data_IF_114099993445
#
_entry.id   IF_114099993445
#
_cell.length_a   1.000
_cell.length_b   1.000
_cell.length_c   1.000
_cell.angle_alpha   90.00
_cell.angle_beta   90.00
_cell.angle_gamma   90.00
#
_symmetry.space_group_name_H-M   'P 1'
#
loop_
_entity.id
_entity.type
_entity.pdbx_description
1 polymer ?
#
# COMPACT_ATOMS: atom_id res chain seq x y z
N UNK A 1 -36.49 -17.81 -24.74
CA UNK A 1 -35.29 -16.80 -24.20
C UNK A 1 -34.61 -16.09 -24.27
N UNK A 2 -33.07 -17.45 -25.02
CA UNK A 2 -32.00 -16.64 -24.79
C UNK A 2 -31.60 -15.51 -25.94
N UNK A 3 -32.94 -15.69 -26.86
CA UNK A 3 -32.68 -14.39 -28.50
C UNK A 3 -33.15 -13.28 -27.40
N UNK A 4 -34.13 -13.44 -26.77
CA UNK A 4 -34.53 -11.77 -25.94
C UNK A 4 -33.47 -11.16 -25.00
N UNK A 5 -32.51 -12.29 -24.43
CA UNK A 5 -31.45 -11.94 -23.67
C UNK A 5 -30.49 -11.11 -24.21
N UNK A 6 -29.66 -11.65 -25.45
CA UNK A 6 -29.09 -11.08 -26.58
C UNK A 6 -29.23 -10.13 -27.40
N UNK A 7 -30.19 -9.95 -27.48
CA UNK A 7 -31.24 -8.61 -27.84
C UNK A 7 -30.80 -7.12 -27.14
N UNK A 8 -31.20 -7.93 -25.62
CA UNK A 8 -31.33 -6.68 -24.66
C UNK A 8 -29.42 -6.44 -24.42
N UNK A 9 -29.01 -7.59 -24.71
CA UNK A 9 -27.27 -7.17 -24.37
C UNK A 9 -27.10 -6.17 -25.35
N UNK A 10 -27.55 -6.43 -26.71
CA UNK A 10 -26.97 -5.35 -27.97
C UNK A 10 -27.65 -3.97 -27.42
N UNK A 11 -28.51 -4.23 -26.77
CA UNK A 11 -28.82 -2.77 -26.62
C UNK A 11 -27.96 -1.86 -25.75
N UNK A 12 -28.25 -3.18 -24.60
CA UNK A 12 -27.12 -2.47 -23.78
C UNK A 12 -25.58 -1.79 -23.81
N UNK A 13 -25.36 -2.58 -24.79
CA UNK A 13 -23.87 -2.51 -25.75
C UNK A 13 -23.95 -0.84 -26.39
N UNK A 14 -25.47 -0.96 -27.18
CA UNK A 14 -25.68 0.69 -27.63
C UNK A 14 -25.69 1.39 -26.59
N UNK A 15 -26.06 1.70 -25.77
CA UNK A 15 -26.37 2.42 -24.52
C UNK A 15 -24.90 2.88 -24.19
N UNK A 16 -24.01 1.54 -24.15
CA UNK A 16 -22.63 2.00 -23.54
C UNK A 16 -21.88 2.87 -24.54
N UNK A 17 -22.51 3.00 -25.70
CA UNK A 17 -21.32 3.49 -27.08
C UNK A 17 -20.30 2.42 -27.14
N UNK A 18 -20.41 1.37 -27.25
CA UNK A 18 -19.21 -0.04 -27.62
C UNK A 18 -19.58 -0.15 -29.30
N UNK A 19 -18.37 0.07 -29.79
CA UNK A 19 -18.19 0.80 -30.90
C UNK A 19 -18.73 -0.12 -32.31
N UNK A 20 -19.09 -1.44 -31.86
CA UNK A 20 -18.81 -2.84 -32.57
C UNK A 20 -21.00 -3.37 -31.87
N UNK A 21 -20.98 -2.71 -31.30
CA UNK A 21 -22.38 -2.85 -30.67
C UNK A 21 -23.29 -3.58 -32.09
N UNK A 22 -23.08 -3.44 -33.24
CA UNK A 22 -23.91 -3.87 -34.24
C UNK A 22 -23.52 -5.35 -34.80
N UNK A 23 -22.13 -5.71 -34.06
CA UNK A 23 -21.76 -6.98 -34.57
C UNK A 23 -22.98 -8.03 -34.65
N UNK A 24 -23.08 -9.18 -35.52
CA UNK A 24 -23.73 -10.39 -34.97
C UNK A 24 -23.71 -10.72 -33.88
N UNK A 25 -24.82 -11.28 -33.29
CA UNK A 25 -25.02 -11.73 -32.27
C UNK A 25 -24.05 -13.45 -32.10
N UNK A 26 -23.78 -13.87 -33.08
CA UNK A 26 -23.25 -14.83 -33.22
C UNK A 26 -21.44 -14.93 -33.04
N UNK A 27 -21.12 -13.64 -33.67
CA UNK A 27 -19.55 -13.00 -33.74
C UNK A 27 -19.30 -12.90 -32.26
N UNK A 28 -20.33 -12.39 -31.29
CA UNK A 28 -19.67 -11.95 -30.01
C UNK A 28 -20.04 -13.29 -28.99
N UNK A 29 -20.68 -14.26 -29.25
CA UNK A 29 -20.32 -15.21 -28.24
C UNK A 29 -19.82 -16.41 -28.23
N UNK A 30 -19.22 -16.70 -30.04
CA UNK A 30 -18.43 -17.89 -30.60
C UNK A 30 -16.86 -16.99 -30.18
N UNK A 31 -15.88 -18.44 -30.01
CA UNK A 31 -14.52 -18.11 -30.28
C UNK A 31 -14.49 -16.87 -31.43
N UNK A 32 -13.73 -15.82 -31.34
CA UNK A 32 -12.97 -15.25 -32.33
C UNK A 32 -12.79 -13.88 -32.09
N UNK A 33 -12.26 -12.77 -32.84
CA UNK A 33 -11.83 -11.65 -32.86
C UNK A 33 -12.38 -10.72 -31.98
N UNK A 34 -13.98 -10.31 -32.58
CA UNK A 34 -15.00 -9.58 -31.88
C UNK A 34 -15.55 -9.84 -30.73
N UNK A 35 -14.98 -11.08 -30.07
CA UNK A 35 -15.52 -11.68 -28.71
C UNK A 35 -14.21 -11.46 -28.02
N UNK A 36 -13.36 -11.35 -28.22
CA UNK A 36 -12.18 -11.12 -27.18
C UNK A 36 -11.96 -8.93 -27.68
N UNK A 37 -11.70 -9.00 -28.40
CA UNK A 37 -12.51 -7.44 -28.33
C UNK A 37 -13.30 -6.89 -27.80
N UNK A 38 -14.66 -7.26 -27.67
CA UNK A 38 -15.48 -7.46 -26.60
C UNK A 38 -14.84 -6.91 -25.25
N UNK A 39 -15.07 -8.34 -24.75
CA UNK A 39 -14.39 -8.47 -23.20
C UNK A 39 -13.39 -7.87 -23.16
N UNK A 40 -12.23 -7.34 -23.87
CA UNK A 40 -11.01 -6.24 -23.32
C UNK A 40 -12.06 -4.65 -23.24
N UNK A 41 -12.69 -4.68 -24.17
CA UNK A 41 -13.09 -3.33 -24.24
C UNK A 41 -14.31 -3.11 -22.68
N UNK A 42 -15.21 -3.92 -22.50
CA UNK A 42 -15.71 -4.02 -21.55
C UNK A 42 -15.02 -3.65 -19.52
N UNK A 43 -13.82 -4.81 -19.77
CA UNK A 43 -12.87 -4.76 -19.06
C UNK A 43 -12.36 -3.99 -18.56
N UNK A 44 -11.83 -3.32 -19.75
CA UNK A 44 -10.72 -1.94 -19.68
C UNK A 44 -11.70 -1.10 -19.15
N UNK A 45 -13.16 -0.84 -19.38
CA UNK A 45 -13.84 0.30 -19.44
C UNK A 45 -15.01 0.25 -17.48
N UNK A 46 -13.86 -1.15 -17.11
CA UNK A 46 -14.50 -1.51 -15.72
C UNK A 46 -13.29 -0.88 -14.83
N UNK A 47 -11.78 -1.23 -15.02
CA UNK A 47 -10.95 -1.45 -14.57
C UNK A 47 -9.72 -0.26 -15.11
N UNK A 48 -9.98 0.49 -15.97
CA UNK A 48 -9.34 1.93 -16.37
C UNK A 48 -7.83 1.50 -17.14
N UNK A 49 -7.45 2.61 -17.17
CA UNK A 49 -5.81 2.87 -17.48
C UNK A 49 -4.84 2.30 -16.35
N UNK A 50 -5.48 2.29 -14.86
CA UNK A 50 -4.29 2.07 -14.12
C UNK A 50 -4.84 0.69 -13.60
N UNK A 51 -5.31 -0.24 -14.00
CA UNK A 51 -5.32 -1.56 -14.11
C UNK A 51 -4.06 -2.29 -14.17
N UNK A 52 -3.87 -3.48 -12.98
CA UNK A 52 -2.64 -4.03 -13.27
C UNK A 52 -2.70 -4.79 -14.98
N UNK A 53 -3.80 -5.19 -14.99
CA UNK A 53 -3.62 -5.43 -16.04
C UNK A 53 -3.85 -5.22 -17.84
N UNK A 54 -3.15 -3.87 -17.44
CA UNK A 54 -2.82 -3.06 -18.99
C UNK A 54 -1.63 -3.20 -19.63
N UNK A 55 -2.28 -3.96 -20.47
CA UNK A 55 -1.40 -4.74 -21.99
C UNK A 55 -1.51 -3.51 -23.18
N UNK A 56 0.02 -3.47 -23.58
CA UNK A 56 0.20 -2.30 -24.85
C UNK A 56 -0.51 -3.62 -26.09
N UNK A 57 -0.68 -1.80 -27.05
CA UNK A 57 -1.21 -2.55 -28.40
C UNK A 57 -1.18 -3.75 -28.79
N UNK A 58 -2.01 -4.66 -28.70
CA UNK A 58 -2.06 -5.60 -29.99
C UNK A 58 -2.21 -5.49 -31.46
N UNK A 59 -0.72 -5.15 -32.13
CA UNK A 59 -0.77 -4.49 -33.09
C UNK A 59 -1.99 -6.05 -34.01
N UNK A 60 -2.67 -5.30 -35.27
CA UNK A 60 -3.73 -5.89 -35.90
C UNK A 60 -3.13 -6.63 -37.25
N UNK A 61 -1.47 -7.56 -37.10
CA UNK A 61 -1.08 -8.18 -38.54
C UNK A 61 -0.35 -9.13 -38.01
N UNK A 62 -0.07 -9.85 -36.93
CA UNK A 62 0.54 -11.19 -36.74
C UNK A 62 -0.15 -11.91 -35.81
N UNK A 63 -1.06 -12.66 -35.94
CA UNK A 63 -1.16 -13.49 -35.02
C UNK A 63 -0.20 -15.28 -35.05
N UNK A 64 0.14 -14.74 -34.64
CA UNK A 64 1.24 -16.05 -33.67
C UNK A 64 -0.07 -16.84 -32.86
N UNK A 65 -0.27 -18.18 -33.22
CA UNK A 65 -1.22 -18.85 -32.28
C UNK A 65 -0.80 -18.97 -30.40
N UNK A 66 0.62 -18.00 -30.00
CA UNK A 66 1.07 -17.82 -28.82
C UNK A 66 0.68 -16.64 -28.40
N UNK A 67 0.35 -15.49 -29.08
CA UNK A 67 -0.03 -14.23 -28.63
C UNK A 67 -1.67 -14.56 -28.52
N UNK A 68 -2.55 -15.36 -29.06
CA UNK A 68 -3.69 -15.25 -29.03
C UNK A 68 -4.04 -16.17 -27.95
N UNK A 69 -3.26 -17.00 -27.44
CA UNK A 69 -3.45 -17.39 -26.09
C UNK A 69 -2.87 -17.21 -24.58
N UNK A 70 -1.74 -16.00 -25.27
CA UNK A 70 -1.78 -15.53 -24.21
C UNK A 70 -2.57 -14.29 -23.98
N UNK A 71 -3.62 -13.79 -24.68
CA UNK A 71 -4.45 -12.85 -24.41
C UNK A 71 -5.67 -13.56 -24.04
N UNK A 72 -5.88 -14.35 -24.38
CA UNK A 72 -7.16 -15.61 -23.60
C UNK A 72 -7.04 -15.87 -22.36
N UNK A 73 -5.53 -15.97 -22.17
CA UNK A 73 -5.05 -16.63 -20.78
C UNK A 73 -5.36 -14.88 -19.93
N UNK A 74 -4.93 -13.95 -20.24
CA UNK A 74 -5.33 -12.85 -19.41
C UNK A 74 -6.14 -12.56 -19.23
N UNK A 75 -7.32 -12.61 -20.44
CA UNK A 75 -8.91 -11.99 -20.18
C UNK A 75 -9.33 -13.37 -18.94
N UNK A 76 -8.85 -14.08 -18.92
CA UNK A 76 -9.67 -15.27 -18.22
C UNK A 76 -9.22 -15.03 -16.32
N UNK A 77 -8.18 -14.26 -16.51
CA UNK A 77 -7.19 -14.31 -15.03
C UNK A 77 -8.38 -12.64 -14.74
N UNK A 78 -8.82 -11.68 -15.71
CA UNK A 78 -9.02 -10.56 -15.51
C UNK A 78 -10.76 -11.36 -14.69
N UNK A 79 -11.07 -11.95 -15.66
CA UNK A 79 -12.69 -12.60 -15.47
C UNK A 79 -12.45 -13.48 -14.15
N UNK A 80 -11.67 -14.22 -13.60
CA UNK A 80 -11.78 -14.50 -12.19
C UNK A 80 -11.48 -13.84 -11.14
N UNK A 81 -10.47 -12.52 -11.53
CA UNK A 81 -10.18 -11.57 -10.17
C UNK A 81 -11.39 -10.35 -9.77
N UNK A 82 -11.87 -10.33 -11.09
CA UNK A 82 -13.47 -9.92 -11.07
C UNK A 82 -14.64 -10.71 -10.44
N UNK A 83 -14.39 -11.70 -9.82
CA UNK A 83 -15.08 -13.03 -9.67
C UNK A 83 -16.29 -13.09 -10.51
N UNK A 84 -16.24 -12.78 -12.21
CA UNK A 84 -17.31 -13.00 -12.69
C UNK A 84 -16.83 -14.67 -13.53
N UNK A 85 -16.13 -15.40 -13.23
CA UNK A 85 -15.72 -17.05 -13.05
C UNK A 85 -15.07 -17.44 -11.60
N UNK A 86 -15.59 -18.37 -11.28
CA UNK A 86 -15.07 -19.17 -10.19
C UNK A 86 -13.31 -18.96 -10.00
N UNK A 87 -12.81 -19.53 -11.03
CA UNK A 87 -11.06 -19.95 -11.47
C UNK A 87 -11.16 -18.72 -12.75
N UNK A 88 -9.53 -19.43 -13.65
CA UNK A 88 -8.77 -18.79 -14.31
C UNK A 88 -9.09 -19.92 -15.25
N UNK A 89 -10.65 -19.76 -16.47
CA UNK A 89 -10.80 -20.76 -17.30
C UNK A 89 -11.06 -19.37 -18.32
N UNK A 90 -9.72 -20.14 -19.44
CA UNK A 90 -9.60 -19.94 -20.90
C UNK A 90 -11.00 -20.58 -21.54
N UNK A 91 -11.61 -21.46 -21.52
CA UNK A 91 -12.76 -22.17 -22.07
C UNK A 91 -13.91 -21.30 -21.96
N UNK A 92 -14.28 -20.79 -20.91
CA UNK A 92 -15.55 -19.65 -20.69
C UNK A 92 -14.79 -18.65 -21.49
N UNK A 93 -13.77 -18.39 -21.51
CA UNK A 93 -13.35 -16.94 -22.58
C UNK A 93 -13.34 -16.87 -23.83
N UNK A 94 -12.96 -18.36 -24.27
CA UNK A 94 -13.14 -18.55 -25.62
C UNK A 94 -14.61 -18.73 -26.22
N UNK A 95 -15.73 -18.96 -25.06
CA UNK A 95 -17.10 -18.92 -25.74
C UNK A 95 -17.61 -20.58 -25.96
N UNK A 96 -16.39 -21.52 -25.15
CA UNK A 96 -16.71 -23.23 -25.14
C UNK A 96 -18.23 -22.90 -24.31
N UNK A 97 -18.91 -24.20 -24.20
CA UNK A 97 -20.47 -24.67 -23.76
C UNK A 97 -21.51 -24.01 -24.30
N UNK A 98 -22.67 -24.55 -23.64
CA UNK A 98 -24.07 -23.98 -24.09
C UNK A 98 -24.43 -22.80 -24.58
N UNK A 99 -25.39 -22.00 -25.43
CA UNK A 99 -25.39 -21.16 -26.10
C UNK A 99 -25.76 -19.97 -24.43
N UNK A 100 -26.78 -20.62 -23.43
CA UNK A 100 -27.49 -20.13 -22.36
C UNK A 100 -25.94 -19.53 -21.73
N UNK A 101 -25.02 -20.37 -21.46
CA UNK A 101 -23.47 -20.33 -20.66
C UNK A 101 -23.12 -18.52 -21.15
N UNK A 102 -22.79 -18.56 -22.14
CA UNK A 102 -22.49 -17.77 -23.52
C UNK A 102 -22.73 -16.81 -23.21
N UNK A 103 -24.17 -16.56 -23.43
CA UNK A 103 -25.15 -15.69 -23.04
C UNK A 103 -24.80 -15.09 -21.45
N UNK A 104 -24.82 -15.44 -20.70
CA UNK A 104 -24.84 -15.50 -19.40
C UNK A 104 -23.92 -14.89 -18.91
N UNK A 105 -22.43 -15.01 -19.38
CA UNK A 105 -21.54 -14.50 -19.21
C UNK A 105 -21.05 -13.38 -19.74
N UNK A 106 -21.93 -13.01 -20.86
CA UNK A 106 -21.85 -11.95 -21.20
C UNK A 106 -22.76 -10.94 -20.54
N UNK A 107 -23.54 -11.23 -20.52
CA UNK A 107 -25.06 -10.74 -19.53
C UNK A 107 -24.13 -10.26 -18.18
N UNK A 108 -23.66 -10.50 -17.45
CA UNK A 108 -23.06 -10.68 -16.66
C UNK A 108 -22.11 -9.58 -16.30
N UNK A 109 -20.99 -9.23 -17.49
CA UNK A 109 -19.94 -8.36 -17.56
C UNK A 109 -21.04 -7.46 -17.87
N UNK A 110 -21.81 -7.14 -18.86
CA UNK A 110 -22.57 -5.98 -19.13
C UNK A 110 -23.24 -5.40 -18.47
N UNK A 111 -23.60 -6.17 -17.53
CA UNK A 111 -24.74 -5.66 -16.48
C UNK A 111 -23.79 -4.93 -15.36
N UNK A 112 -22.67 -5.39 -14.84
CA UNK A 112 -21.64 -4.79 -14.13
C UNK A 112 -20.75 -3.68 -14.66
N UNK A 113 -20.49 -3.35 -15.73
CA UNK A 113 -20.40 -2.03 -16.91
C UNK A 113 -21.86 -1.21 -16.51
N UNK A 114 -22.67 -1.50 -16.80
CA UNK A 114 -23.54 -0.58 -17.09
C UNK A 114 -24.19 -0.09 -15.68
N UNK A 115 -23.83 -0.54 -14.63
CA UNK A 115 -23.82 -0.71 -13.40
C UNK A 115 -22.73 0.65 -12.59
N UNK A 116 -21.73 0.44 -12.96
CA UNK A 116 -20.83 1.32 -13.18
C UNK A 116 -19.96 2.20 -13.52
N UNK A 117 -21.67 2.23 -14.55
CA UNK A 117 -21.51 4.01 -15.39
C UNK A 117 -22.29 4.60 -14.36
N UNK A 118 -23.39 4.45 -13.71
CA UNK A 118 -24.13 4.41 -13.14
C UNK A 118 -23.89 5.02 -11.55
N UNK A 119 -22.83 4.38 -10.74
CA UNK A 119 -22.37 4.85 -9.55
C UNK A 119 -21.96 6.18 -9.53
N UNK A 120 -22.21 6.65 -8.45
CA UNK A 120 -22.31 8.86 -8.20
C UNK A 120 -21.04 8.64 -7.84
N UNK A 121 -20.33 7.89 -7.63
CA UNK A 121 -18.40 8.70 -7.76
C UNK A 121 -17.53 7.48 -8.47
N UNK A 122 -17.12 8.32 -9.80
CA UNK A 122 -16.07 7.43 -10.50
C UNK A 122 -15.09 6.73 -10.31
N UNK A 123 -14.60 7.14 -9.20
CA UNK A 123 -13.76 6.70 -8.23
C UNK A 123 -13.65 5.18 -7.50
N UNK A 124 -15.49 5.26 -7.51
CA UNK A 124 -15.82 3.54 -7.04
C UNK A 124 -16.23 2.60 -8.13
N UNK A 125 -15.16 2.62 -9.11
CA UNK A 125 -15.45 1.36 -10.15
C UNK A 125 -14.30 0.45 -10.03
N UNK A 126 -13.87 0.84 -8.89
CA UNK A 126 -12.71 -0.40 -8.02
C UNK A 126 -13.85 -1.54 -7.73
N UNK A 127 -13.50 -2.73 -8.16
CA UNK A 127 -14.52 -3.90 -7.94
C UNK A 127 -13.71 -4.20 -6.35
N UNK A 128 -14.96 -4.93 -5.84
CA UNK A 128 -14.85 -5.30 -4.46
C UNK A 128 -13.82 -6.18 -3.55
N UNK A 129 -13.19 -6.77 -4.86
CA UNK A 129 -12.10 -7.71 -4.72
C UNK A 129 -10.96 -6.78 -4.48
N UNK A 130 -10.77 -6.11 -5.12
CA UNK A 130 -9.75 -4.48 -5.19
C UNK A 130 -9.94 -4.11 -4.05
N UNK A 131 -10.63 -3.75 -3.78
CA UNK A 131 -11.22 -2.87 -2.05
C UNK A 131 -10.80 -4.03 -0.90
N UNK A 132 -11.03 -5.31 -1.17
CA UNK A 132 -10.79 -6.42 -0.25
C UNK A 132 -9.35 -6.40 -0.12
N UNK A 133 -8.11 -6.52 -0.96
CA UNK A 133 -6.73 -6.21 -0.96
C UNK A 133 -6.46 -5.30 -0.64
N UNK A 134 -6.76 -3.98 -1.21
CA UNK A 134 -6.37 -2.61 -0.61
C UNK A 134 -6.79 -2.82 1.12
N UNK A 135 -7.76 -2.67 1.81
CA UNK A 135 -8.53 -2.98 2.50
C UNK A 135 -7.14 -4.04 3.80
N UNK A 136 -7.30 -4.91 2.86
CA UNK A 136 -6.57 -6.49 4.00
C UNK A 136 -4.76 -5.25 3.81
N UNK A 137 -4.01 -5.15 2.69
CA UNK A 137 -3.21 -4.27 2.91
C UNK A 137 -2.74 -3.28 3.53
N UNK A 138 -3.74 -2.44 3.89
CA UNK A 138 -3.50 -1.39 4.42
C UNK A 138 -3.84 -1.97 6.12
N UNK A 139 -4.93 -2.67 6.66
CA UNK A 139 -4.86 -2.92 8.09
C UNK A 139 -3.80 -4.27 7.99
N UNK A 140 -2.53 -4.85 7.61
CA UNK A 140 -1.45 -5.18 7.69
C UNK A 140 -0.55 -4.11 7.71
N UNK A 141 0.05 -3.24 6.71
CA UNK A 141 0.64 -2.07 7.45
C UNK A 141 0.87 -1.46 8.34
N UNK A 142 -0.67 -1.36 8.95
CA UNK A 142 -0.97 -0.61 10.21
C UNK A 142 -1.02 -1.20 11.02
N UNK A 143 -0.67 -2.73 11.22
CA UNK A 143 -0.47 -4.07 12.00
C UNK A 143 0.58 -4.01 12.53
N UNK A 144 1.41 -4.53 11.23
CA UNK A 144 2.85 -4.79 11.60
C UNK A 144 3.63 -4.14 11.14
N UNK A 145 3.82 -2.86 10.22
CA UNK A 145 4.83 -2.20 9.56
C UNK A 145 4.83 -1.02 10.67
N UNK A 146 3.29 -0.13 11.11
CA UNK A 146 3.90 0.61 11.78
C UNK A 146 3.38 0.77 13.42
N UNK A 147 3.94 -0.46 13.53
CA UNK A 147 4.57 -0.52 15.16
C UNK A 147 6.05 -0.25 15.13
N UNK A 148 6.03 -0.07 14.23
CA UNK A 148 7.90 0.57 14.43
C UNK A 148 7.80 2.81 14.44
N UNK A 149 6.94 2.66 14.06
CA UNK A 149 7.00 4.35 14.32
C UNK A 149 6.72 4.52 15.63
N UNK A 150 7.56 5.55 16.16
CA UNK A 150 7.06 6.45 17.40
C UNK A 150 5.79 6.99 17.41
N UNK A 151 4.93 7.00 18.85
CA UNK A 151 4.04 7.50 18.54
C UNK A 151 4.26 9.04 17.43
N UNK A 152 2.75 9.90 17.36
CA UNK A 152 3.48 11.21 17.22
C UNK A 152 3.52 11.69 18.46
N UNK A 153 5.05 11.87 18.50
CA UNK A 153 5.22 12.20 19.93
C UNK A 153 5.48 13.93 19.53
N UNK A 154 4.09 14.53 19.97
CA UNK A 154 4.64 16.36 19.96
C UNK A 154 5.67 16.51 20.94
N UNK A 155 7.03 16.35 20.32
CA UNK A 155 8.08 16.29 20.92
C UNK A 155 8.27 18.06 20.96
N UNK A 156 7.44 18.47 22.09
CA UNK A 156 8.00 19.88 22.72
C UNK A 156 9.48 19.81 23.04
N UNK A 157 10.10 20.27 22.15
CA UNK A 157 11.54 20.34 22.53
C UNK A 157 11.77 20.76 23.64
N UNK A 158 11.85 20.32 24.79
CA UNK A 158 12.21 20.69 26.05
C UNK A 158 13.68 21.44 26.03
N UNK A 159 14.53 21.28 24.63
CA UNK A 159 15.56 21.91 25.18
C UNK A 159 16.28 22.77 23.54
N UNK A 160 16.02 24.02 23.77
CA UNK A 160 16.52 24.43 22.16
C UNK A 160 17.57 23.81 21.61
N UNK A 161 17.01 23.75 20.09
CA UNK A 161 18.15 23.68 19.75
C UNK A 161 19.74 24.35 19.33
N UNK A 162 21.11 23.93 19.88
CA UNK A 162 22.16 25.20 20.06
C UNK A 162 22.32 25.37 18.52
N UNK A 163 22.26 26.93 18.65
CA UNK A 163 22.53 27.89 17.59
C UNK A 163 24.04 27.34 16.76
N UNK A 164 23.91 26.91 15.33
CA UNK A 164 24.25 26.71 14.58
C UNK A 164 25.56 27.90 14.01
N UNK A 165 25.10 29.20 14.29
CA UNK A 165 26.25 30.17 14.55
C UNK A 165 27.45 29.98 15.37
N UNK A 166 26.93 29.14 17.22
CA UNK A 166 28.12 29.19 18.14
C UNK A 166 28.82 28.06 17.69
N UNK A 167 28.19 26.54 16.90
CA UNK A 167 29.06 25.52 16.40
C UNK A 167 29.69 26.43 15.39
N UNK A 168 29.66 27.38 14.20
CA UNK A 168 30.29 27.27 13.19
C UNK A 168 31.52 28.35 14.15
N UNK A 169 31.10 28.96 15.13
CA UNK A 169 32.23 30.32 15.55
C UNK A 169 33.86 29.14 16.14
N UNK A 170 33.23 28.66 16.91
CA UNK A 170 33.64 27.29 17.66
C UNK A 170 34.28 26.69 17.01
N UNK A 171 33.71 26.14 15.91
CA UNK A 171 34.72 25.73 14.60
C UNK A 171 35.78 26.29 13.91
N UNK A 172 35.29 27.56 14.09
CA UNK A 172 36.70 28.20 13.17
C UNK A 172 37.59 28.49 14.03
N UNK A 173 37.32 29.22 15.40
CA UNK A 173 38.24 29.20 16.75
C UNK A 173 39.36 28.01 16.74
N UNK A 174 38.53 26.73 16.56
CA UNK A 174 39.34 25.00 16.49
C UNK A 174 40.24 25.20 15.34
N UNK A 175 39.77 25.87 14.46
CA UNK A 175 40.85 25.76 13.15
C UNK A 175 41.68 26.56 12.81
N UNK A 176 41.79 28.04 14.04
CA UNK A 176 42.38 29.32 13.84
C UNK A 176 43.84 28.75 14.99
N UNK A 177 43.13 28.44 15.67
CA UNK A 177 44.01 27.27 17.09
C UNK A 177 45.05 26.46 16.10
N UNK A 178 44.62 25.47 15.54
CA UNK A 178 45.61 24.16 14.63
C UNK A 178 46.18 25.16 13.27
N UNK A 179 45.60 25.91 13.06
CA UNK A 179 46.98 27.03 12.13
C UNK A 179 48.07 27.08 12.58
N UNK A 180 47.90 27.94 13.57
CA UNK A 180 48.78 28.53 15.02
C UNK A 180 50.06 27.51 15.14
N UNK A 181 49.33 26.33 15.59
CA UNK A 181 50.22 25.32 15.92
C UNK A 181 51.13 24.50 14.86
N UNK A 182 50.56 24.58 13.78
CA UNK A 182 51.03 24.24 12.06
C UNK A 182 52.24 25.23 12.52
N UNK A 183 52.17 26.38 12.05
CA UNK A 183 53.16 27.48 11.98
C UNK A 183 54.23 27.58 12.93
N UNK A 184 53.63 27.31 14.37
CA UNK A 184 54.58 27.28 15.42
C UNK A 184 55.60 25.70 15.00
N UNK A 185 54.84 24.73 15.09
CA UNK A 185 56.24 23.55 14.76
C UNK A 185 57.03 24.07 12.98
N UNK A 186 56.36 24.74 12.37
CA UNK A 186 57.00 24.66 10.98
C UNK A 186 58.41 25.68 11.13
N UNK A 187 57.83 26.94 12.02
CA UNK A 187 58.88 27.18 12.30
C UNK A 187 60.08 26.81 13.42
N UNK A 188 59.54 26.05 14.14
CA UNK A 188 60.80 25.21 15.38
C UNK A 188 61.59 24.09 14.27
N UNK A 189 60.70 23.43 13.04
CA UNK A 189 61.76 23.04 12.37
C UNK A 189 62.42 23.28 11.50
N UNK A 190 62.37 24.70 11.58
CA UNK A 190 63.24 25.88 10.33
C UNK A 190 64.38 26.08 11.28
N UNK A 191 64.17 26.25 12.44
CA UNK A 191 65.08 26.83 13.66
C UNK A 191 66.43 26.18 14.05
N UNK A 192 65.77 24.42 14.26
CA UNK A 192 66.65 23.84 14.71
C UNK A 192 66.79 22.83 13.85
N UNK A 193 68.22 22.06 13.84
CA UNK A 193 68.65 21.23 12.65
C UNK A 193 68.44 19.88 14.51
N UNK A 194 67.81 18.86 13.64
CA UNK A 194 67.43 17.79 14.21
C UNK A 194 68.76 16.89 14.59
N UNK A 195 69.21 16.88 15.76
CA UNK A 195 70.21 16.08 16.56
C UNK A 195 69.79 15.42 17.21
N UNK A 196 70.03 13.97 17.18
CA UNK A 196 69.64 12.57 17.57
C UNK A 196 70.73 12.27 18.75
N UNK A 197 71.63 13.45 19.16
CA UNK A 197 72.55 13.26 20.39
C UNK A 197 72.18 14.49 21.37
N UNK A 198 70.86 15.21 21.45
CA UNK A 198 70.85 16.15 22.44
C UNK A 198 70.11 15.39 23.44
N UNK A 199 70.86 15.61 24.53
CA UNK A 199 69.88 15.35 25.98
C UNK A 199 68.36 16.01 26.53
N UNK A 200 67.60 14.52 26.23
CA UNK A 200 65.49 15.20 25.87
C UNK A 200 65.54 14.66 27.42
N UNK A 201 66.42 14.32 28.29
CA UNK A 201 65.60 14.03 29.51
C UNK A 201 64.38 15.15 30.24
N UNK A 202 64.78 16.47 30.01
CA UNK A 202 63.72 17.42 30.35
C UNK A 202 61.93 17.59 29.64
N UNK A 203 62.31 17.09 28.43
CA UNK A 203 61.47 16.81 27.30
C UNK A 203 60.61 15.73 27.70
N UNK A 204 61.41 14.30 27.45
CA UNK A 204 60.63 13.21 28.20
C UNK A 204 59.86 12.89 29.48
N UNK A 205 60.78 13.65 30.54
CA UNK A 205 59.88 13.76 31.36
C UNK A 205 58.91 14.38 31.63
N UNK A 206 58.66 15.86 30.69
CA UNK A 206 57.43 16.48 30.46
C UNK A 206 56.09 15.62 29.80
N UNK A 207 56.76 14.78 28.14
CA UNK A 207 55.82 14.08 28.02
C UNK A 207 55.37 12.69 28.67
N UNK A 208 56.09 11.83 29.68
CA UNK A 208 55.96 11.48 30.82
C UNK A 208 54.63 11.27 31.48
N UNK A 209 54.90 13.00 32.17
CA UNK A 209 53.93 13.45 32.68
C UNK A 209 52.33 13.92 32.02
N UNK A 210 52.40 14.84 30.87
CA UNK A 210 51.45 14.64 30.02
C UNK A 210 50.89 13.14 29.63
N UNK A 211 51.52 12.26 29.10
CA UNK A 211 50.74 11.13 29.16
C UNK A 211 50.24 10.46 30.38
N UNK A 212 50.57 10.18 31.67
CA UNK A 212 50.14 10.01 32.69
C UNK A 212 49.07 10.82 33.07
N UNK A 213 49.04 12.08 32.69
CA UNK A 213 48.00 12.89 32.83
C UNK A 213 46.23 12.46 31.89
N UNK A 214 46.93 12.30 30.86
CA UNK A 214 45.85 11.80 29.34
C UNK A 214 45.18 10.20 30.00
N UNK A 215 46.44 9.22 30.19
CA UNK A 215 45.97 8.23 31.36
C UNK A 215 44.79 8.40 32.25
N UNK A 216 45.11 9.40 33.21
CA UNK A 216 44.44 9.42 34.03
C UNK A 216 42.56 10.05 33.23
N UNK A 217 42.90 11.06 32.76
CA UNK A 217 41.89 11.10 32.17
C UNK A 217 40.90 10.16 31.00
N UNK A 218 41.48 9.12 30.63
CA UNK A 218 41.09 8.05 30.34
C UNK A 218 40.28 7.21 31.01
N UNK A 219 40.91 7.08 32.24
CA UNK A 219 40.36 6.08 33.47
C UNK A 219 39.31 7.10 33.63
N UNK A 220 39.55 7.71 34.05
CA UNK A 220 38.34 9.03 34.71
C UNK A 220 36.92 8.58 33.54
N UNK A 221 36.91 8.82 32.06
CA UNK A 221 35.91 8.43 31.01
C UNK A 221 35.49 7.24 31.10
N UNK A 222 36.84 6.29 31.28
CA UNK A 222 36.34 4.47 31.06
C UNK A 222 35.46 4.50 32.19
N UNK A 223 35.32 5.18 33.45
CA UNK A 223 34.62 4.67 35.19
C UNK A 223 33.30 5.59 34.80
N UNK A 224 33.46 6.51 34.14
CA UNK A 224 31.95 7.13 33.53
C UNK A 224 31.39 6.04 32.57
N UNK A 225 31.68 6.03 31.74
CA UNK A 225 31.20 5.31 30.57
C UNK A 225 30.69 4.04 30.89
N UNK A 226 31.70 2.94 31.88
CA UNK A 226 31.19 2.14 32.58
C UNK A 226 30.05 1.69 33.14
N UNK A 227 30.35 3.00 34.45
CA UNK A 227 29.53 3.30 35.34
C UNK A 227 28.32 4.05 35.39
N UNK A 228 27.77 5.02 34.49
CA UNK A 228 27.23 5.66 34.05
C UNK A 228 26.52 5.69 32.82
N UNK A 229 27.21 5.68 31.80
CA UNK A 229 26.85 5.72 30.55
C UNK A 229 26.63 4.30 30.06
N UNK A 230 27.19 3.59 29.75
CA UNK A 230 26.57 2.14 30.27
C UNK A 230 25.43 1.52 30.44
N UNK A 231 25.30 1.27 31.79
CA UNK A 231 24.38 0.94 32.46
C UNK A 231 22.70 1.76 32.15
N UNK A 232 22.87 3.03 31.87
CA UNK A 232 22.04 4.19 31.09
C UNK A 232 21.30 3.14 30.09
N UNK A 233 22.53 3.36 28.73
CA UNK A 233 22.09 2.67 27.83
C UNK A 233 21.71 1.50 27.65
N UNK A 234 21.97 0.63 28.84
CA UNK A 234 21.22 -0.68 28.97
C UNK A 234 19.95 -1.33 30.48
N UNK A 235 19.78 0.00 31.12
CA UNK A 235 18.38 -0.13 32.12
C UNK A 235 18.10 1.12 31.67
N UNK A 236 18.08 1.63 30.29
CA UNK A 236 16.69 2.34 29.85
C UNK A 236 15.81 1.74 29.20
N UNK A 237 14.93 0.66 29.52
CA UNK A 237 13.81 -0.06 29.15
C UNK A 237 13.64 0.14 28.13
N UNK A 238 14.24 -0.39 26.84
CA UNK A 238 13.24 0.24 25.51
C UNK A 238 12.34 0.76 25.43
N UNK A 239 12.37 1.92 24.66
CA UNK A 239 10.93 2.72 24.99
C UNK A 239 9.80 1.95 24.54
N UNK A 240 9.11 1.46 25.37
CA UNK A 240 7.78 0.62 24.87
C UNK A 240 7.13 1.27 24.11
N UNK A 241 6.91 1.09 22.78
CA UNK A 241 6.36 1.74 21.78
C UNK A 241 4.89 0.99 22.46
N UNK A 242 4.33 2.48 23.16
CA UNK A 242 2.61 2.66 23.40
C UNK A 242 1.94 2.03 22.35
N UNK A 243 1.06 0.98 21.68
CA UNK A 243 0.47 0.57 20.54
C UNK A 243 0.27 1.71 20.21
N UNK A 244 -0.45 1.67 18.84
CA UNK A 244 -1.08 2.96 18.26
C UNK A 244 -1.55 4.46 18.89
N UNK A 245 -1.74 5.42 18.29
CA UNK A 245 -2.23 6.53 18.94
C UNK A 245 -3.47 6.29 18.95
N UNK A 246 -4.45 6.73 19.52
CA UNK A 246 -6.26 6.66 19.65
C UNK A 246 -6.54 7.04 17.95
N UNK A 247 -5.99 7.79 17.31
CA UNK A 247 -5.86 8.30 15.59
C UNK A 247 -5.85 6.80 14.95
N UNK A 248 -4.91 6.56 14.89
CA UNK A 248 -3.95 5.23 14.06
C UNK A 248 -4.77 3.85 14.77
N UNK A 249 -5.18 3.96 16.02
CA UNK A 249 -6.39 2.72 16.49
C UNK A 249 -7.89 2.22 15.90
N UNK A 250 -8.00 4.21 15.54
CA UNK A 250 -9.48 4.14 15.07
C UNK A 250 -9.25 3.35 13.41
N UNK A 251 -8.31 4.31 13.23
CA UNK A 251 -8.31 3.83 11.38
C UNK A 251 -8.05 2.39 11.43
N UNK A 252 -7.29 2.06 11.88
CA UNK A 252 -6.73 -0.25 12.20
C UNK A 252 -8.29 -0.08 12.42
N UNK A 253 -8.90 -0.04 13.04
CA UNK A 253 -10.46 -0.74 13.54
C UNK A 253 -11.69 -0.55 12.01
N UNK A 254 -11.45 0.89 12.05
CA UNK A 254 -12.23 0.93 10.14
C UNK A 254 -11.74 -0.10 9.44
N UNK A 255 -10.40 -0.24 8.96
CA UNK A 255 -9.95 -0.79 8.17
C UNK A 255 -10.72 -2.66 8.86
N UNK A 256 -10.46 -2.81 9.92
CA UNK A 256 -10.97 -4.22 10.07
C UNK A 256 -12.41 -4.30 10.09
N UNK A 257 -12.91 -3.50 10.13
CA UNK A 257 -14.49 -3.64 10.12
C UNK A 257 -15.41 -3.11 8.58
N UNK A 258 -14.26 -2.85 7.66
CA UNK A 258 -14.58 -3.13 6.80
C UNK A 258 -14.11 -4.40 5.71
N UNK A 259 -12.74 -4.85 6.43
CA UNK A 259 -12.64 -6.70 5.98
C UNK A 259 -13.93 -7.47 6.47
N UNK A 260 -14.34 -6.80 7.42
CA UNK A 260 -15.36 -7.58 8.05
C UNK A 260 -16.50 -7.52 7.34
N UNK A 261 -16.78 -6.46 6.65
CA UNK A 261 -18.29 -5.91 5.90
C UNK A 261 -17.78 -6.96 4.39
N UNK A 262 -16.91 -6.71 3.88
CA UNK A 262 -16.94 -7.16 2.68
C UNK A 262 -16.56 -8.92 2.50
N UNK A 263 -16.31 -9.22 3.61
CA UNK A 263 -16.23 -10.33 3.99
C UNK A 263 -18.02 -11.22 3.76
N UNK A 264 -18.20 -10.47 4.63
CA UNK A 264 -19.90 -10.70 5.14
C UNK A 264 -20.47 -10.53 3.83
N UNK A 265 -20.43 -9.41 2.81
CA UNK A 265 -20.99 -9.59 1.42
C UNK A 265 -20.80 -10.43 0.88
N UNK A 266 -19.14 -11.16 0.86
CA UNK A 266 -18.76 -12.20 -0.10
C UNK A 266 -19.51 -13.41 0.22
N UNK A 267 -19.86 -13.51 1.67
CA UNK A 267 -20.55 -14.94 1.91
C UNK A 267 -22.03 -15.03 1.65
N UNK A 268 -22.51 -13.23 1.44
CA UNK A 268 -24.25 -13.26 0.96
C UNK A 268 -24.61 -13.14 -0.25
N UNK A 269 -23.26 -13.15 -1.07
CA UNK A 269 -22.91 -13.70 -2.56
C UNK A 269 -23.01 -14.69 -3.04
N UNK A 270 -22.33 -15.78 -2.04
CA UNK A 270 -21.74 -17.13 -2.34
C UNK A 270 -22.95 -17.23 -1.75
N UNK A 271 -23.41 -18.00 -0.32
CA UNK A 271 -24.90 -17.84 -0.32
C UNK A 271 -26.07 -17.76 -1.40
N UNK A 272 -26.27 -16.52 -2.03
CA UNK A 272 -27.14 -16.39 -3.02
C UNK A 272 -26.92 -17.07 -4.55
N UNK A 273 -25.87 -17.10 -4.81
CA UNK A 273 -25.05 -18.13 -5.61
C UNK A 273 -25.49 -19.75 -5.56
N UNK A 274 -25.15 -19.89 -3.82
CA UNK A 274 -25.86 -21.38 -3.95
C UNK A 274 -27.19 -21.67 -3.73
N UNK A 275 -28.10 -20.34 -3.27
CA UNK A 275 -29.28 -20.92 -3.76
C UNK A 275 -30.33 -20.85 -5.36
N UNK A 276 -28.97 -20.06 -5.98
CA UNK A 276 -30.00 -19.64 -7.30
C UNK A 276 -29.01 -21.27 -8.11
N UNK A 277 -27.96 -21.85 -7.64
CA UNK A 277 -27.86 -23.00 -8.25
C UNK A 277 -28.43 -24.43 -8.01
N UNK A 278 -29.47 -23.97 -7.42
CA UNK A 278 -30.32 -25.53 -7.07
C UNK A 278 -29.89 -26.23 -5.88
N UNK A 279 -28.68 -25.80 -5.11
CA UNK A 279 -28.46 -26.56 -3.82
C UNK A 279 -29.58 -26.20 -2.33
N UNK A 280 -30.65 -27.30 -2.62
CA UNK A 280 -31.86 -27.02 -1.50
C UNK A 280 -30.87 -27.73 -0.23
N UNK A 281 -29.94 -27.57 0.18
CA UNK A 281 -29.82 -28.08 1.65
C UNK A 281 -31.08 -27.45 2.27
N UNK A 282 -32.39 -27.76 2.74
CA UNK A 282 -33.28 -27.72 3.78
C UNK A 282 -32.45 -27.19 4.97
N UNK A 283 -32.00 -26.47 5.34
CA UNK A 283 -32.04 -26.30 6.53
C UNK A 283 -32.84 -24.94 6.95
N UNK A 284 -33.68 -25.56 7.80
CA UNK A 284 -34.98 -23.84 7.75
C UNK A 284 -33.56 -23.05 9.03
N UNK A 285 -33.17 -22.84 8.91
CA UNK A 285 -32.57 -21.12 9.20
C UNK A 285 -32.58 -19.84 8.44
N UNK A 286 -33.69 -19.38 8.79
CA UNK A 286 -33.60 -17.95 8.25
C UNK A 286 -33.26 -17.16 9.44
N UNK A 287 -32.49 -17.06 10.02
CA UNK A 287 -31.08 -16.98 11.24
C UNK A 287 -29.57 -16.30 10.99
N UNK A 288 -29.07 -16.93 9.89
CA UNK A 288 -28.01 -16.49 8.85
C UNK A 288 -27.85 -15.54 8.02
N UNK A 289 -28.54 -15.35 7.36
CA UNK A 289 -28.43 -14.23 6.11
C UNK A 289 -29.30 -12.66 6.86
N UNK A 290 -30.24 -12.90 7.48
CA UNK A 290 -30.46 -11.60 8.43
C UNK A 290 -29.80 -11.08 9.29
N UNK A 291 -28.97 -12.40 10.14
CA UNK A 291 -27.73 -11.79 11.01
C UNK A 291 -26.70 -11.45 10.48
N UNK A 292 -26.20 -11.75 8.51
CA UNK A 292 -25.01 -11.41 7.75
C UNK A 292 -25.65 -10.11 7.36
N UNK A 293 -26.65 -9.66 7.03
CA UNK A 293 -27.12 -8.28 6.90
C UNK A 293 -27.37 -7.14 7.90
N UNK A 294 -27.50 -7.60 9.51
CA UNK A 294 -27.46 -6.74 10.62
C UNK A 294 -25.93 -6.48 10.60
N UNK A 295 -25.68 -7.73 10.69
CA UNK A 295 -23.56 -7.32 10.88
C UNK A 295 -23.31 -6.20 9.59
N UNK A 296 -23.72 -6.28 8.69
CA UNK A 296 -23.19 -5.69 7.52
C UNK A 296 -23.73 -3.83 8.00
N UNK A 297 -25.24 -3.97 8.23
CA UNK A 297 -25.69 -2.75 8.62
C UNK A 297 -24.93 -2.08 9.72
N UNK A 298 -24.73 -2.79 10.63
CA UNK A 298 -23.90 -2.04 11.78
C UNK A 298 -22.21 -1.91 11.01
N UNK A 299 -21.47 -2.58 10.32
CA UNK A 299 -20.30 -2.28 9.97
C UNK A 299 -20.39 -0.75 9.40
N UNK A 300 -21.53 -0.71 8.30
CA UNK A 300 -21.71 0.33 7.34
C UNK A 300 -21.91 1.66 8.59
N UNK A 301 -22.69 1.88 9.35
CA UNK A 301 -22.82 2.69 10.88
C UNK A 301 -21.81 3.10 10.95
N UNK A 302 -20.41 2.02 11.73
CA UNK A 302 -19.53 2.33 12.14
C UNK A 302 -18.42 2.78 11.10
N UNK A 303 -18.39 2.37 10.08
CA UNK A 303 -17.47 2.96 9.21
C UNK A 303 -18.01 4.32 8.43
N UNK A 304 -19.15 4.80 8.35
CA UNK A 304 -19.40 5.63 7.85
C UNK A 304 -19.49 7.21 9.30
N UNK A 305 -19.17 6.25 10.31
CA UNK A 305 -18.87 8.03 11.48
C UNK A 305 -17.46 7.71 11.29
N UNK A 306 -16.71 6.36 11.28
CA UNK A 306 -15.08 7.03 11.35
C UNK A 306 -14.97 7.78 10.11
N UNK A 307 -15.34 7.31 8.80
CA UNK A 307 -15.02 8.12 7.73
C UNK A 307 -15.47 10.19 7.90
N UNK A 308 -16.66 10.37 8.54
CA UNK A 308 -17.11 11.51 8.79
C UNK A 308 -16.08 12.27 9.62
N UNK A 309 -15.20 11.30 10.82
CA UNK A 309 -13.86 12.08 11.75
C UNK A 309 -12.91 12.31 11.22
N UNK A 310 -12.79 11.20 10.17
CA UNK A 310 -11.49 11.37 9.10
C UNK A 310 -11.78 12.47 8.39
N UNK A 311 -12.87 12.84 7.40
CA UNK A 311 -13.66 13.76 6.77
C UNK A 311 -13.22 15.57 7.72
N UNK A 312 -13.29 15.25 8.42
CA UNK A 312 -13.61 16.67 10.00
C UNK A 312 -12.14 16.81 10.03
N UNK A 313 -11.19 15.85 10.03
CA UNK A 313 -9.97 16.05 10.52
C UNK A 313 -8.86 16.42 9.14
N UNK A 314 -9.24 15.72 7.97
CA UNK A 314 -8.73 16.71 6.81
C UNK A 314 -9.40 17.53 5.97
N UNK A 315 -10.65 18.40 6.45
CA UNK A 315 -11.20 20.03 6.51
C UNK A 315 -10.13 20.77 7.34
N UNK A 316 -9.92 19.78 8.45
CA UNK A 316 -8.88 21.45 9.80
C UNK A 316 -7.87 21.32 8.71
N UNK A 317 -6.76 20.46 7.91
CA UNK A 317 -5.78 20.56 8.11
C UNK A 317 -5.54 21.45 6.39
N UNK A 318 -6.89 20.81 5.53
CA UNK A 318 -6.72 21.52 4.26
C UNK A 318 -7.27 23.35 4.68
N UNK A 319 -7.34 24.09 6.38
CA UNK A 319 -8.05 25.36 6.76
C UNK A 319 -9.07 25.46 6.17
N UNK A 320 -10.24 24.62 5.32
CA UNK A 320 -11.44 24.63 5.45
C UNK A 320 -11.97 25.09 6.90
N UNK A 321 -12.30 26.29 7.45
CA UNK A 321 -13.30 26.43 8.22
C UNK A 321 -14.58 26.25 7.81
N UNK A 322 -15.38 25.51 8.01
CA UNK A 322 -16.92 24.56 8.12
C UNK A 322 -17.93 26.15 7.80
#
# INVERSE_FOLDING_TARGET
>A
MASKQMEEIQRKLSLLDYPRAKAPAQSLLFAGVERYRLLEWLFFRLLGDRSPFTQQNWEEDSLDRDEENNRIQHLAEISSFLGITLSVDTEVIQGRGSYEKRVELLRLIVDLVEASCYADNPEWRLGLQQLYSIAEKQAQIFSEECKLFPADVQIQSIDPLPDITELELKLSEYTKKMTNLQQMVQELASKYDYNPNEDYAETEMKLREHLQSFMETVKSFNTIYTKEIHPWTHMMEVPQLHGFSPAANRLLKAYNTLLKFLGNLRSLRDSYTAMAAGSLSTSNEPSSVTKIISDCESALTFLNHSLSILSTSVAREQGETL
#
